data_IF_507519870188
#
_entry.id   IF_507519870188
#
_cell.length_a   1.000
_cell.length_b   1.000
_cell.length_c   1.000
_cell.angle_alpha   90.00
_cell.angle_beta   90.00
_cell.angle_gamma   90.00
#
_symmetry.space_group_name_H-M   'P 1'
#
loop_
_entity.id
_entity.type
_entity.pdbx_description
1 polymer ?
2 polymer ?
3 polymer ?
4 non-polymer ?
#
loop_
_entity_poly.entity_id
_entity_poly.type
_entity_poly.pdbx_seq_one_letter_code
_entity_poly.pdbx_strand_id
2 'polydeoxyribonucleotide' '(DA)(DA)(DA)(DG)(DC)(DT)(DA)(DT)(DT)(DA)(DT)(DT)(DA)(DG)(DC)(DT)(DT)' ?
3 'polydeoxyribonucleotide' '(DT)(DA)(DA)(DG)(DC)(DT)(DA)(DA)(DT)(DA)(DA)(DT)(DA)(DG)(DC)(DT)(DT)' ?
#
# COMPACT_ATOMS: atom_id res chain seq x y z
N UNK A 1 9.15 -14.29 -15.46
CA UNK A 1 9.90 -15.52 -15.28
C UNK A 1 9.00 -16.74 -15.36
N UNK A 2 9.60 -17.92 -15.32
CA UNK A 2 8.84 -19.17 -15.43
C UNK A 2 7.79 -19.25 -14.32
N UNK A 3 8.15 -18.74 -13.15
CA UNK A 3 7.22 -18.64 -12.04
C UNK A 3 7.35 -17.28 -11.37
N UNK A 4 6.23 -16.76 -10.88
CA UNK A 4 6.28 -15.58 -10.04
C UNK A 4 7.03 -15.94 -8.78
N UNK A 5 7.87 -15.02 -8.31
CA UNK A 5 8.52 -15.20 -7.02
C UNK A 5 8.03 -14.18 -5.98
N UNK A 6 8.46 -14.37 -4.75
CA UNK A 6 8.15 -13.43 -3.70
C UNK A 6 9.40 -12.68 -3.34
N UNK A 7 9.23 -11.42 -2.96
CA UNK A 7 10.38 -10.56 -2.67
C UNK A 7 10.91 -10.84 -1.27
N UNK A 8 11.78 -11.82 -1.17
CA UNK A 8 12.43 -12.12 0.10
C UNK A 8 13.85 -12.63 -0.16
N UNK A 9 14.75 -12.37 0.78
CA UNK A 9 16.15 -12.75 0.66
C UNK A 9 16.34 -14.20 0.20
N UNK A 10 17.06 -14.36 -0.89
CA UNK A 10 17.36 -15.66 -1.48
C UNK A 10 18.42 -16.34 -0.61
N UNK A 11 18.11 -17.55 -0.15
CA UNK A 11 18.91 -18.19 0.88
C UNK A 11 20.12 -18.91 0.28
N UNK A 12 19.99 -19.33 -0.97
CA UNK A 12 21.04 -20.05 -1.68
C UNK A 12 22.05 -19.09 -2.31
N UNK A 13 23.28 -19.09 -1.79
CA UNK A 13 24.35 -18.23 -2.29
C UNK A 13 24.58 -18.35 -3.80
N UNK A 14 24.34 -19.54 -4.35
CA UNK A 14 24.51 -19.70 -5.79
C UNK A 14 23.44 -18.94 -6.58
N UNK A 15 22.16 -19.25 -6.35
CA UNK A 15 21.08 -18.52 -7.04
C UNK A 15 21.09 -17.04 -6.66
N UNK A 16 21.67 -16.70 -5.52
CA UNK A 16 21.61 -15.31 -5.10
C UNK A 16 22.62 -14.50 -5.89
N UNK A 17 23.77 -15.10 -6.16
CA UNK A 17 24.81 -14.46 -6.95
C UNK A 17 24.32 -14.27 -8.40
N UNK A 18 23.67 -15.30 -8.94
CA UNK A 18 23.14 -15.28 -10.29
C UNK A 18 22.04 -14.23 -10.45
N UNK A 19 21.09 -14.21 -9.52
CA UNK A 19 20.01 -13.26 -9.58
C UNK A 19 20.58 -11.84 -9.45
N UNK A 20 21.58 -11.72 -8.60
CA UNK A 20 22.21 -10.42 -8.40
C UNK A 20 22.86 -9.88 -9.67
N UNK A 21 23.53 -10.76 -10.42
CA UNK A 21 24.18 -10.31 -11.65
C UNK A 21 23.13 -9.95 -12.73
N UNK A 22 22.08 -10.75 -12.87
CA UNK A 22 21.03 -10.41 -13.83
C UNK A 22 20.37 -9.09 -13.48
N UNK A 23 19.87 -8.97 -12.25
CA UNK A 23 19.10 -7.79 -11.86
C UNK A 23 19.93 -6.50 -11.72
N UNK A 24 21.24 -6.64 -11.41
CA UNK A 24 22.11 -5.46 -11.32
C UNK A 24 22.22 -4.82 -12.68
N UNK A 25 22.47 -5.66 -13.67
CA UNK A 25 22.43 -5.22 -15.05
C UNK A 25 21.08 -4.52 -15.39
N UNK A 26 19.98 -5.21 -15.12
CA UNK A 26 18.65 -4.66 -15.33
C UNK A 26 18.43 -3.34 -14.63
N UNK A 27 19.00 -3.18 -13.43
CA UNK A 27 18.81 -1.94 -12.68
C UNK A 27 19.60 -0.77 -13.28
N UNK A 28 20.83 -1.06 -13.71
CA UNK A 28 21.68 -0.04 -14.33
C UNK A 28 21.10 0.35 -15.67
N UNK A 29 20.60 -0.62 -16.41
CA UNK A 29 20.00 -0.33 -17.70
C UNK A 29 18.85 0.68 -17.56
N UNK A 30 17.94 0.45 -16.64
CA UNK A 30 16.84 1.42 -16.42
C UNK A 30 17.31 2.77 -15.89
N UNK A 31 18.31 2.77 -15.00
CA UNK A 31 18.83 4.02 -14.48
C UNK A 31 19.36 4.87 -15.66
N UNK A 32 20.20 4.26 -16.50
CA UNK A 32 20.69 4.89 -17.73
C UNK A 32 19.57 5.42 -18.65
N UNK A 33 18.56 4.58 -18.91
CA UNK A 33 17.45 4.99 -19.75
C UNK A 33 16.70 6.17 -19.15
N UNK A 34 16.56 6.17 -17.83
CA UNK A 34 15.89 7.29 -17.18
C UNK A 34 16.70 8.59 -17.27
N UNK A 35 18.02 8.48 -17.13
CA UNK A 35 18.88 9.64 -17.29
C UNK A 35 18.73 10.27 -18.68
N UNK A 36 18.70 9.44 -19.72
CA UNK A 36 18.66 9.92 -21.09
C UNK A 36 17.27 10.42 -21.47
N UNK A 37 16.24 9.62 -21.20
CA UNK A 37 14.89 9.98 -21.59
C UNK A 37 14.45 11.28 -20.94
N UNK A 38 14.76 11.44 -19.65
CA UNK A 38 14.23 12.58 -18.91
C UNK A 38 15.29 13.60 -18.51
N UNK A 39 16.51 13.44 -19.02
CA UNK A 39 17.52 14.45 -18.76
C UNK A 39 17.67 14.69 -17.26
N UNK A 40 18.23 13.72 -16.53
CA UNK A 40 18.57 13.97 -15.13
C UNK A 40 19.91 13.36 -14.72
N UNK A 41 20.46 13.89 -13.63
CA UNK A 41 21.66 13.33 -13.01
C UNK A 41 21.22 12.19 -12.13
N UNK A 42 21.91 11.06 -12.24
CA UNK A 42 21.58 9.93 -11.40
C UNK A 42 22.85 9.29 -10.84
N UNK A 43 22.75 8.76 -9.63
CA UNK A 43 23.85 8.03 -9.04
C UNK A 43 23.28 6.78 -8.38
N UNK A 44 23.96 5.66 -8.59
CA UNK A 44 23.51 4.41 -8.05
C UNK A 44 24.73 3.72 -7.47
N UNK A 45 24.76 3.56 -6.15
CA UNK A 45 25.85 2.82 -5.49
C UNK A 45 25.32 1.51 -4.94
N UNK A 46 26.00 0.41 -5.27
CA UNK A 46 25.56 -0.91 -4.82
C UNK A 46 26.69 -1.74 -4.24
N UNK A 47 26.50 -2.25 -3.03
CA UNK A 47 27.46 -3.16 -2.41
C UNK A 47 26.78 -4.49 -2.28
N UNK A 48 27.30 -5.55 -2.90
CA UNK A 48 26.65 -6.85 -2.78
C UNK A 48 26.84 -7.39 -1.38
N UNK A 49 26.34 -8.60 -1.12
CA UNK A 49 26.42 -9.19 0.22
C UNK A 49 27.86 -9.49 0.64
N UNK A 50 28.75 -9.69 -0.33
CA UNK A 50 30.17 -9.90 -0.02
C UNK A 50 30.93 -8.58 0.07
N UNK A 51 30.19 -7.47 0.18
CA UNK A 51 30.80 -6.14 0.34
C UNK A 51 31.57 -5.57 -0.87
N UNK A 52 31.49 -6.23 -2.02
CA UNK A 52 32.06 -5.64 -3.23
C UNK A 52 31.19 -4.48 -3.76
N UNK A 53 31.85 -3.41 -4.20
CA UNK A 53 31.18 -2.20 -4.65
C UNK A 53 30.87 -2.23 -6.16
N UNK A 54 29.66 -1.83 -6.53
CA UNK A 54 29.32 -1.63 -7.93
C UNK A 54 28.64 -0.27 -8.05
N UNK A 55 28.85 0.43 -9.16
CA UNK A 55 28.33 1.78 -9.24
C UNK A 55 27.98 2.21 -10.65
N UNK A 56 27.05 3.16 -10.73
CA UNK A 56 26.69 3.81 -11.97
C UNK A 56 26.42 5.26 -11.67
N UNK A 57 26.82 6.15 -12.58
CA UNK A 57 26.49 7.56 -12.46
C UNK A 57 26.40 8.19 -13.85
N UNK A 58 25.44 9.08 -14.04
CA UNK A 58 25.26 9.73 -15.33
C UNK A 58 26.34 10.77 -15.59
N UNK A 59 27.16 11.05 -14.57
CA UNK A 59 28.39 11.84 -14.73
C UNK A 59 29.35 11.35 -13.66
N UNK A 60 30.46 12.04 -13.48
CA UNK A 60 31.38 11.71 -12.39
C UNK A 60 30.61 11.61 -11.07
N UNK A 61 30.74 10.45 -10.41
CA UNK A 61 30.17 10.23 -9.09
C UNK A 61 30.40 11.40 -8.16
N UNK A 62 31.65 11.85 -8.08
CA UNK A 62 32.03 12.91 -7.15
C UNK A 62 31.16 14.14 -7.30
N UNK A 63 30.63 14.35 -8.49
CA UNK A 63 29.80 15.53 -8.73
C UNK A 63 28.37 15.34 -8.22
N UNK A 64 27.74 14.21 -8.55
CA UNK A 64 26.39 13.93 -8.11
C UNK A 64 26.34 14.02 -6.59
N UNK A 65 27.35 13.44 -5.95
CA UNK A 65 27.43 13.41 -4.50
C UNK A 65 27.51 14.80 -3.87
N UNK A 66 28.41 15.64 -4.37
CA UNK A 66 28.58 16.97 -3.81
C UNK A 66 27.35 17.82 -4.02
N UNK A 67 26.64 17.56 -5.11
CA UNK A 67 25.41 18.26 -5.39
C UNK A 67 24.37 17.84 -4.37
N UNK A 68 24.46 16.58 -3.94
CA UNK A 68 23.60 16.05 -2.88
C UNK A 68 23.89 16.70 -1.53
N UNK A 69 25.15 16.74 -1.15
CA UNK A 69 25.52 17.31 0.15
C UNK A 69 25.34 18.82 0.17
N UNK A 70 25.70 19.49 -0.92
CA UNK A 70 25.46 20.92 -1.06
C UNK A 70 23.97 21.24 -1.06
N UNK A 71 23.15 20.22 -1.30
CA UNK A 71 21.70 20.44 -1.48
C UNK A 71 21.05 20.97 -0.21
N UNK B 1 5.33 -1.24 -24.09
CA UNK B 1 4.41 -0.16 -24.39
C UNK B 1 3.73 -0.35 -25.73
N UNK B 2 2.80 0.54 -26.06
CA UNK B 2 2.06 0.45 -27.32
C UNK B 2 3.00 0.44 -28.52
N UNK B 3 4.08 1.20 -28.40
CA UNK B 3 5.12 1.20 -29.41
C UNK B 3 6.49 1.18 -28.75
N UNK B 4 7.44 0.49 -29.38
CA UNK B 4 8.82 0.58 -28.94
C UNK B 4 9.28 2.01 -29.13
N UNK B 5 10.04 2.52 -28.18
CA UNK B 5 10.67 3.83 -28.33
C UNK B 5 12.18 3.73 -28.44
N UNK B 6 12.81 4.86 -28.74
CA UNK B 6 14.25 4.92 -28.79
C UNK B 6 14.73 5.71 -27.60
N UNK B 7 15.90 5.34 -27.09
CA UNK B 7 16.43 5.98 -25.89
C UNK B 7 17.09 7.30 -26.24
N UNK B 8 16.27 8.35 -26.28
CA UNK B 8 16.81 9.69 -26.49
C UNK B 8 15.95 10.70 -25.73
N UNK B 9 16.58 11.79 -25.29
CA UNK B 9 15.92 12.84 -24.50
C UNK B 9 14.57 13.25 -25.08
N UNK B 10 13.53 13.11 -24.27
CA UNK B 10 12.18 13.49 -24.65
C UNK B 10 12.08 15.01 -24.67
N UNK B 11 11.63 15.55 -25.80
CA UNK B 11 11.71 16.99 -26.02
C UNK B 11 10.53 17.73 -25.40
N UNK B 12 9.40 17.04 -25.28
CA UNK B 12 8.17 17.61 -24.72
C UNK B 12 8.18 17.54 -23.19
N UNK B 13 8.26 18.72 -22.55
CA UNK B 13 8.24 18.82 -21.09
C UNK B 13 7.07 18.08 -20.44
N UNK B 14 5.94 18.02 -21.12
CA UNK B 14 4.79 17.33 -20.55
C UNK B 14 5.02 15.82 -20.52
N UNK B 15 5.23 15.20 -21.68
CA UNK B 15 5.51 13.76 -21.70
C UNK B 15 6.79 13.42 -20.94
N UNK B 16 7.67 14.39 -20.75
CA UNK B 16 8.92 14.08 -20.11
C UNK B 16 8.70 13.97 -18.61
N UNK B 17 7.83 14.83 -18.09
CA UNK B 17 7.51 14.80 -16.68
C UNK B 17 6.75 13.52 -16.33
N UNK B 18 5.82 13.14 -17.20
CA UNK B 18 5.02 11.92 -17.05
C UNK B 18 5.88 10.65 -17.10
N UNK B 19 6.75 10.56 -18.10
CA UNK B 19 7.62 9.41 -18.24
C UNK B 19 8.54 9.34 -17.04
N UNK B 20 9.03 10.50 -16.61
CA UNK B 20 9.89 10.54 -15.45
C UNK B 20 9.22 9.99 -14.18
N UNK B 21 7.95 10.34 -13.96
CA UNK B 21 7.25 9.85 -12.77
C UNK B 21 7.00 8.35 -12.85
N UNK B 22 6.60 7.85 -14.02
CA UNK B 22 6.41 6.41 -14.16
C UNK B 22 7.72 5.67 -13.92
N UNK B 23 8.74 6.01 -14.69
CA UNK B 23 10.02 5.26 -14.64
C UNK B 23 10.80 5.43 -13.33
N UNK B 24 10.61 6.56 -12.63
CA UNK B 24 11.30 6.76 -11.34
C UNK B 24 10.77 5.74 -10.36
N UNK B 25 9.45 5.62 -10.30
CA UNK B 25 8.81 4.60 -9.51
C UNK B 25 9.36 3.20 -9.88
N UNK B 26 9.31 2.86 -11.17
CA UNK B 26 9.85 1.61 -11.68
C UNK B 26 11.29 1.38 -11.28
N UNK B 27 12.10 2.44 -11.26
CA UNK B 27 13.52 2.29 -10.92
C UNK B 27 13.74 2.01 -9.42
N UNK B 28 12.99 2.73 -8.58
CA UNK B 28 13.04 2.52 -7.13
C UNK B 28 12.51 1.15 -6.77
N UNK B 29 11.45 0.72 -7.44
CA UNK B 29 10.89 -0.61 -7.19
C UNK B 29 11.94 -1.70 -7.40
N UNK B 30 12.65 -1.66 -8.54
CA UNK B 30 13.70 -2.65 -8.79
C UNK B 30 14.91 -2.53 -7.84
N UNK B 31 15.28 -1.31 -7.49
CA UNK B 31 16.37 -1.11 -6.54
C UNK B 31 16.02 -1.79 -5.22
N UNK B 32 14.82 -1.51 -4.71
CA UNK B 32 14.30 -2.17 -3.50
C UNK B 32 14.28 -3.72 -3.59
N UNK B 33 13.75 -4.24 -4.69
CA UNK B 33 13.70 -5.69 -4.88
C UNK B 33 15.09 -6.30 -4.91
N UNK B 34 16.05 -5.57 -5.52
CA UNK B 34 17.42 -6.08 -5.55
C UNK B 34 18.06 -6.07 -4.15
N UNK B 35 17.79 -5.03 -3.38
CA UNK B 35 18.28 -5.00 -2.00
C UNK B 35 17.77 -6.19 -1.16
N UNK B 36 16.50 -6.53 -1.30
CA UNK B 36 15.89 -7.59 -0.51
C UNK B 36 16.29 -8.98 -1.01
N UNK B 37 16.16 -9.20 -2.31
CA UNK B 37 16.45 -10.50 -2.89
C UNK B 37 17.90 -10.91 -2.65
N UNK B 38 18.81 -9.96 -2.82
CA UNK B 38 20.23 -10.32 -2.78
C UNK B 38 20.97 -9.75 -1.57
N UNK B 39 20.24 -9.16 -0.63
CA UNK B 39 20.88 -8.69 0.59
C UNK B 39 22.05 -7.76 0.26
N UNK B 40 21.76 -6.56 -0.23
CA UNK B 40 22.81 -5.57 -0.40
C UNK B 40 22.39 -4.14 -0.01
N UNK B 41 23.38 -3.31 0.29
CA UNK B 41 23.14 -1.89 0.54
C UNK B 41 23.06 -1.20 -0.80
N UNK B 42 22.06 -0.36 -0.97
CA UNK B 42 21.92 0.36 -2.22
C UNK B 42 21.58 1.82 -1.95
N UNK B 43 22.08 2.70 -2.80
CA UNK B 43 21.74 4.11 -2.72
C UNK B 43 21.47 4.59 -4.13
N UNK B 44 20.40 5.38 -4.28
CA UNK B 44 20.01 5.89 -5.57
C UNK B 44 19.66 7.35 -5.37
N UNK B 45 20.46 8.25 -5.93
CA UNK B 45 20.14 9.68 -5.89
C UNK B 45 19.75 10.17 -7.28
N UNK B 46 18.63 10.87 -7.37
CA UNK B 46 18.13 11.35 -8.65
C UNK B 46 17.69 12.80 -8.60
N UNK B 47 18.21 13.61 -9.52
CA UNK B 47 17.80 15.01 -9.65
C UNK B 47 17.13 15.15 -11.00
N UNK B 48 15.86 15.52 -11.03
CA UNK B 48 15.18 15.67 -12.31
C UNK B 48 15.74 16.88 -13.07
N UNK B 49 15.20 17.15 -14.25
CA UNK B 49 15.72 18.25 -15.07
C UNK B 49 15.47 19.62 -14.44
N UNK B 50 14.47 19.71 -13.55
CA UNK B 50 14.22 20.95 -12.83
C UNK B 50 15.01 21.01 -11.53
N UNK B 51 16.02 20.15 -11.41
CA UNK B 51 16.90 20.13 -10.24
C UNK B 51 16.29 19.71 -8.90
N UNK B 52 15.06 19.22 -8.91
CA UNK B 52 14.51 18.63 -7.69
C UNK B 52 15.13 17.26 -7.37
N UNK B 53 15.42 17.03 -6.10
CA UNK B 53 16.08 15.81 -5.64
C UNK B 53 15.08 14.69 -5.30
N UNK B 54 15.39 13.47 -5.71
CA UNK B 54 14.63 12.30 -5.29
C UNK B 54 15.62 11.23 -4.88
N UNK B 55 15.29 10.42 -3.90
CA UNK B 55 16.28 9.50 -3.40
C UNK B 55 15.70 8.23 -2.82
N UNK B 56 16.50 7.17 -2.86
CA UNK B 56 16.16 5.91 -2.22
C UNK B 56 17.44 5.34 -1.63
N UNK B 57 17.33 4.73 -0.46
CA UNK B 57 18.46 4.02 0.12
C UNK B 57 17.96 2.87 0.98
N UNK B 58 18.66 1.73 0.95
CA UNK B 58 18.26 0.56 1.72
C UNK B 58 18.54 0.73 3.21
N UNK B 59 19.25 1.81 3.55
CA UNK B 59 19.41 2.28 4.94
C UNK B 59 19.58 3.79 4.88
N UNK B 60 19.93 4.42 5.99
CA UNK B 60 20.15 5.86 6.02
C UNK B 60 21.11 6.24 4.89
N UNK B 61 20.65 7.15 4.03
CA UNK B 61 21.42 7.57 2.85
C UNK B 61 22.85 7.92 3.16
N UNK B 62 23.10 8.48 4.34
CA UNK B 62 24.42 8.97 4.69
C UNK B 62 25.35 7.86 5.18
N UNK B 63 24.79 6.70 5.48
CA UNK B 63 25.64 5.58 5.85
C UNK B 63 26.23 4.90 4.61
N UNK B 64 25.41 4.72 3.58
CA UNK B 64 25.88 4.15 2.32
C UNK B 64 27.00 5.01 1.74
N UNK B 65 26.79 6.32 1.79
CA UNK B 65 27.75 7.26 1.27
C UNK B 65 29.10 7.18 2.00
N UNK B 66 29.07 7.22 3.33
CA UNK B 66 30.31 7.17 4.09
C UNK B 66 31.06 5.88 3.80
N UNK B 67 30.31 4.82 3.52
CA UNK B 67 30.89 3.53 3.21
C UNK B 67 31.56 3.59 1.84
N UNK B 68 30.98 4.40 0.96
CA UNK B 68 31.54 4.61 -0.37
C UNK B 68 32.86 5.38 -0.30
N UNK B 69 32.86 6.50 0.42
CA UNK B 69 34.05 7.32 0.51
C UNK B 69 35.15 6.63 1.31
N UNK B 70 34.76 5.97 2.41
CA UNK B 70 35.70 5.17 3.19
C UNK B 70 36.26 4.01 2.37
N UNK B 71 35.58 3.66 1.29
CA UNK B 71 35.94 2.47 0.52
C UNK B 71 37.32 2.59 -0.11
N UNK E 1 -10.45 4.61 26.47
CA UNK E 1 -11.34 4.72 27.60
C UNK E 1 -10.57 4.85 28.91
N UNK E 2 -11.30 5.05 30.01
CA UNK E 2 -10.67 5.22 31.32
C UNK E 2 -9.80 4.02 31.67
N UNK E 3 -10.24 2.85 31.26
CA UNK E 3 -9.47 1.63 31.43
C UNK E 3 -9.53 0.80 30.15
N UNK E 4 -8.43 0.13 29.83
CA UNK E 4 -8.44 -0.86 28.77
C UNK E 4 -9.38 -1.96 29.19
N UNK E 5 -10.17 -2.47 28.24
CA UNK E 5 -11.00 -3.64 28.49
C UNK E 5 -10.54 -4.85 27.69
N UNK E 6 -11.16 -5.99 27.98
CA UNK E 6 -10.87 -7.19 27.23
C UNK E 6 -12.07 -7.51 26.37
N UNK E 7 -11.81 -8.09 25.20
CA UNK E 7 -12.88 -8.35 24.25
C UNK E 7 -13.60 -9.63 24.61
N UNK E 8 -14.60 -9.47 25.49
CA UNK E 8 -15.44 -10.60 25.85
C UNK E 8 -16.86 -10.12 26.15
N UNK E 9 -17.84 -10.98 25.86
CA UNK E 9 -19.26 -10.65 26.04
C UNK E 9 -19.55 -9.98 27.37
N UNK E 10 -20.12 -8.78 27.31
CA UNK E 10 -20.49 -8.01 28.48
C UNK E 10 -21.72 -8.65 29.11
N UNK E 11 -21.62 -8.96 30.40
CA UNK E 11 -22.63 -9.80 31.05
C UNK E 11 -23.82 -8.96 31.52
N UNK E 12 -23.57 -7.69 31.81
CA UNK E 12 -24.60 -6.78 32.30
C UNK E 12 -25.39 -6.18 31.14
N UNK E 13 -26.68 -6.55 31.05
CA UNK E 13 -27.57 -6.05 30.02
C UNK E 13 -27.60 -4.53 29.93
N UNK E 14 -27.41 -3.85 31.05
CA UNK E 14 -27.42 -2.39 31.01
C UNK E 14 -26.18 -1.84 30.30
N UNK E 15 -24.99 -2.16 30.81
CA UNK E 15 -23.76 -1.71 30.14
C UNK E 15 -23.64 -2.28 28.73
N UNK E 16 -24.33 -3.38 28.46
CA UNK E 16 -24.19 -3.99 27.14
C UNK E 16 -24.99 -3.21 26.12
N UNK E 17 -26.15 -2.73 26.55
CA UNK E 17 -26.99 -1.93 25.67
C UNK E 17 -26.31 -0.59 25.35
N UNK E 18 -25.71 0.02 26.38
CA UNK E 18 -24.98 1.28 26.26
C UNK E 18 -23.75 1.15 25.36
N UNK E 19 -22.95 0.12 25.59
CA UNK E 19 -21.77 -0.07 24.78
C UNK E 19 -22.17 -0.33 23.35
N UNK E 20 -23.25 -1.08 23.19
CA UNK E 20 -23.75 -1.38 21.85
C UNK E 20 -24.16 -0.11 21.09
N UNK E 21 -24.84 0.83 21.76
CA UNK E 21 -25.27 2.05 21.10
C UNK E 21 -24.06 2.93 20.74
N UNK E 22 -23.09 3.04 21.65
CA UNK E 22 -21.89 3.84 21.34
C UNK E 22 -21.13 3.23 20.16
N UNK E 23 -20.76 1.95 20.27
CA UNK E 23 -19.94 1.31 19.24
C UNK E 23 -20.65 1.11 17.90
N UNK E 24 -21.98 0.97 17.89
CA UNK E 24 -22.72 0.81 16.63
C UNK E 24 -22.58 2.07 15.81
N UNK E 25 -22.76 3.19 16.48
CA UNK E 25 -22.52 4.48 15.88
C UNK E 25 -21.07 4.56 15.31
N UNK E 26 -20.09 4.32 16.18
CA UNK E 26 -18.70 4.26 15.77
C UNK E 26 -18.44 3.35 14.59
N UNK E 27 -19.14 2.22 14.52
CA UNK E 27 -18.90 1.27 13.42
C UNK E 27 -19.48 1.77 12.08
N UNK E 28 -20.67 2.36 12.14
CA UNK E 28 -21.30 2.95 10.97
C UNK E 28 -20.51 4.17 10.50
N UNK E 29 -20.02 4.97 11.43
CA UNK E 29 -19.23 6.12 11.06
C UNK E 29 -17.99 5.72 10.23
N UNK E 30 -17.25 4.70 10.69
CA UNK E 30 -16.09 4.24 9.92
C UNK E 30 -16.47 3.56 8.59
N UNK E 31 -17.57 2.82 8.58
CA UNK E 31 -18.03 2.21 7.35
C UNK E 31 -18.29 3.30 6.30
N UNK E 32 -19.05 4.33 6.69
CA UNK E 32 -19.32 5.51 5.84
C UNK E 32 -18.03 6.22 5.35
N UNK E 33 -17.11 6.48 6.26
CA UNK E 33 -15.85 7.13 5.90
C UNK E 33 -15.06 6.28 4.92
N UNK E 34 -15.08 4.96 5.11
CA UNK E 34 -14.37 4.09 4.17
C UNK E 34 -15.04 4.09 2.78
N UNK E 35 -16.36 4.12 2.74
CA UNK E 35 -17.05 4.22 1.47
C UNK E 35 -16.66 5.49 0.68
N UNK E 36 -16.59 6.62 1.36
CA UNK E 36 -16.31 7.90 0.73
C UNK E 36 -14.83 8.04 0.36
N UNK E 37 -13.95 7.76 1.32
CA UNK E 37 -12.52 7.94 1.09
C UNK E 37 -12.01 7.06 -0.04
N UNK E 38 -12.49 5.82 -0.09
CA UNK E 38 -11.93 4.85 -1.03
C UNK E 38 -12.91 4.44 -2.14
N UNK E 39 -14.05 5.10 -2.21
CA UNK E 39 -14.98 4.82 -3.30
C UNK E 39 -15.29 3.33 -3.36
N UNK E 40 -16.05 2.82 -2.40
CA UNK E 40 -16.52 1.44 -2.49
C UNK E 40 -17.96 1.25 -2.02
N UNK E 41 -18.59 0.17 -2.48
CA UNK E 41 -19.92 -0.21 -2.02
C UNK E 41 -19.74 -0.96 -0.71
N UNK E 42 -20.53 -0.62 0.29
CA UNK E 42 -20.45 -1.31 1.55
C UNK E 42 -21.83 -1.63 2.07
N UNK E 43 -21.95 -2.77 2.73
CA UNK E 43 -23.20 -3.12 3.40
C UNK E 43 -22.86 -3.64 4.78
N UNK E 44 -23.62 -3.21 5.77
CA UNK E 44 -23.39 -3.62 7.14
C UNK E 44 -24.76 -3.95 7.72
N UNK E 45 -24.99 -5.23 8.03
CA UNK E 45 -26.23 -5.63 8.71
C UNK E 45 -25.94 -6.07 10.15
N UNK E 46 -26.68 -5.53 11.09
CA UNK E 46 -26.46 -5.82 12.50
C UNK E 46 -27.75 -6.15 13.24
N UNK E 47 -27.79 -7.29 13.91
CA UNK E 47 -28.91 -7.66 14.77
C UNK E 47 -28.39 -7.68 16.19
N UNK E 48 -28.96 -6.88 17.08
CA UNK E 48 -28.49 -6.88 18.45
C UNK E 48 -28.92 -8.17 19.15
N UNK E 49 -28.59 -8.32 20.44
CA UNK E 49 -28.92 -9.54 21.16
C UNK E 49 -30.42 -9.75 21.31
N UNK E 50 -31.19 -8.67 21.27
CA UNK E 50 -32.66 -8.77 21.34
C UNK E 50 -33.26 -8.95 19.95
N UNK E 51 -32.42 -9.30 18.98
CA UNK E 51 -32.86 -9.57 17.61
C UNK E 51 -33.40 -8.39 16.79
N UNK E 52 -33.27 -7.17 17.31
CA UNK E 52 -33.60 -6.00 16.50
C UNK E 52 -32.54 -5.72 15.42
N UNK E 53 -33.01 -5.38 14.22
CA UNK E 53 -32.15 -5.17 13.07
C UNK E 53 -31.65 -3.71 12.96
N UNK E 54 -30.37 -3.54 12.66
CA UNK E 54 -29.83 -2.22 12.33
C UNK E 54 -28.99 -2.37 11.07
N UNK E 55 -28.96 -1.36 10.23
CA UNK E 55 -28.30 -1.54 8.96
C UNK E 55 -27.71 -0.26 8.40
N UNK E 56 -26.69 -0.40 7.57
CA UNK E 56 -26.11 0.69 6.82
C UNK E 56 -25.69 0.15 5.47
N UNK E 57 -25.90 0.95 4.42
CA UNK E 57 -25.40 0.61 3.10
C UNK E 57 -25.06 1.88 2.33
N UNK E 58 -23.99 1.83 1.53
CA UNK E 58 -23.57 2.99 0.76
C UNK E 58 -24.48 3.23 -0.45
N UNK E 59 -25.39 2.29 -0.70
CA UNK E 59 -26.50 2.46 -1.63
C UNK E 59 -27.64 1.60 -1.14
N UNK E 60 -28.68 1.43 -1.96
CA UNK E 60 -29.77 0.51 -1.63
C UNK E 60 -29.19 -0.84 -1.22
N UNK E 61 -29.59 -1.31 -0.05
CA UNK E 61 -29.14 -2.61 0.45
C UNK E 61 -29.35 -3.69 -0.60
N UNK E 62 -30.54 -3.72 -1.20
CA UNK E 62 -30.89 -4.75 -2.17
C UNK E 62 -29.88 -4.84 -3.32
N UNK E 63 -29.25 -3.72 -3.65
CA UNK E 63 -28.25 -3.73 -4.71
C UNK E 63 -26.94 -4.41 -4.28
N UNK E 64 -26.40 -4.02 -3.12
CA UNK E 64 -25.17 -4.61 -2.62
C UNK E 64 -25.33 -6.12 -2.48
N UNK E 65 -26.44 -6.53 -1.89
CA UNK E 65 -26.73 -7.95 -1.72
C UNK E 65 -26.71 -8.69 -3.06
N UNK E 66 -27.46 -8.19 -4.04
CA UNK E 66 -27.58 -8.87 -5.32
C UNK E 66 -26.24 -8.95 -6.04
N UNK E 67 -25.39 -7.95 -5.81
CA UNK E 67 -24.06 -7.93 -6.37
C UNK E 67 -23.24 -9.02 -5.69
N UNK E 68 -23.53 -9.26 -4.42
CA UNK E 68 -22.85 -10.31 -3.66
C UNK E 68 -23.23 -11.70 -4.16
N UNK E 69 -24.54 -11.95 -4.31
CA UNK E 69 -25.01 -13.25 -4.76
C UNK E 69 -24.63 -13.50 -6.22
N UNK E 70 -24.77 -12.47 -7.06
CA UNK E 70 -24.35 -12.57 -8.45
C UNK E 70 -22.84 -12.78 -8.56
N UNK E 71 -22.11 -12.49 -7.48
CA UNK E 71 -20.65 -12.51 -7.52
C UNK E 71 -20.10 -13.91 -7.80
N UNK F 1 -4.07 10.86 13.11
CA UNK F 1 -2.98 10.90 12.15
C UNK F 1 -2.17 12.17 12.25
N UNK F 2 -1.12 12.26 11.44
CA UNK F 2 -0.22 13.42 11.49
C UNK F 2 -1.00 14.71 11.21
N UNK F 3 -1.99 14.62 10.35
CA UNK F 3 -2.88 15.73 10.08
C UNK F 3 -4.32 15.23 10.01
N UNK F 4 -5.25 16.05 10.49
CA UNK F 4 -6.66 15.77 10.28
C UNK F 4 -6.92 15.82 8.78
N UNK F 5 -7.74 14.90 8.29
CA UNK F 5 -8.18 14.94 6.90
C UNK F 5 -9.67 15.23 6.79
N UNK F 6 -10.12 15.43 5.56
CA UNK F 6 -11.52 15.64 5.30
C UNK F 6 -12.05 14.41 4.60
N UNK F 7 -13.31 14.10 4.86
CA UNK F 7 -13.91 12.89 4.33
C UNK F 7 -14.36 13.12 2.90
N UNK F 8 -13.44 12.93 1.97
CA UNK F 8 -13.78 13.01 0.55
C UNK F 8 -12.92 12.02 -0.24
N UNK F 9 -13.47 11.52 -1.34
CA UNK F 9 -12.81 10.52 -2.18
C UNK F 9 -11.35 10.86 -2.48
N UNK F 10 -10.45 9.98 -2.11
CA UNK F 10 -9.03 10.14 -2.34
C UNK F 10 -8.75 9.93 -3.82
N UNK F 11 -8.11 10.91 -4.44
CA UNK F 11 -7.98 10.94 -5.90
C UNK F 11 -6.82 10.09 -6.38
N UNK F 12 -5.80 9.94 -5.53
CA UNK F 12 -4.60 9.18 -5.87
C UNK F 12 -4.82 7.68 -5.63
N UNK F 13 -4.83 6.91 -6.70
CA UNK F 13 -5.01 5.46 -6.62
C UNK F 13 -4.02 4.79 -5.67
N UNK F 14 -2.81 5.33 -5.54
CA UNK F 14 -1.84 4.74 -4.64
C UNK F 14 -2.25 4.94 -3.18
N UNK F 15 -2.39 6.18 -2.74
CA UNK F 15 -2.81 6.44 -1.37
C UNK F 15 -4.21 5.88 -1.10
N UNK F 16 -4.99 5.68 -2.14
CA UNK F 16 -6.35 5.20 -1.92
C UNK F 16 -6.33 3.73 -1.61
N UNK F 17 -5.44 3.00 -2.27
CA UNK F 17 -5.32 1.58 -2.02
C UNK F 17 -4.77 1.31 -0.62
N UNK F 18 -3.78 2.12 -0.22
CA UNK F 18 -3.17 2.06 1.10
C UNK F 18 -4.15 2.39 2.22
N UNK F 19 -4.88 3.50 2.06
CA UNK F 19 -5.86 3.88 3.05
C UNK F 19 -6.93 2.82 3.16
N UNK F 20 -7.33 2.30 2.02
CA UNK F 20 -8.33 1.24 2.00
C UNK F 20 -7.88 -0.02 2.79
N UNK F 21 -6.63 -0.43 2.63
CA UNK F 21 -6.15 -1.60 3.36
C UNK F 21 -6.06 -1.34 4.86
N UNK F 22 -5.57 -0.17 5.26
CA UNK F 22 -5.52 0.15 6.69
C UNK F 22 -6.93 0.18 7.29
N UNK F 23 -7.80 1.02 6.72
CA UNK F 23 -9.16 1.20 7.27
C UNK F 23 -10.07 -0.03 7.17
N UNK F 24 -9.85 -0.89 6.16
CA UNK F 24 -10.67 -2.12 6.04
C UNK F 24 -10.41 -3.02 7.24
N UNK F 25 -9.13 -3.20 7.53
CA UNK F 25 -8.72 -3.90 8.73
C UNK F 25 -9.37 -3.28 9.99
N UNK F 26 -9.19 -1.98 10.17
CA UNK F 26 -9.82 -1.25 11.27
C UNK F 26 -11.32 -1.45 11.35
N UNK F 27 -11.98 -1.52 10.20
CA UNK F 27 -13.44 -1.66 10.20
C UNK F 27 -13.89 -3.07 10.61
N UNK F 28 -13.18 -4.08 10.12
CA UNK F 28 -13.45 -5.47 10.50
C UNK F 28 -13.11 -5.68 11.96
N UNK F 29 -12.03 -5.09 12.44
CA UNK F 29 -11.67 -5.23 13.85
C UNK F 29 -12.80 -4.74 14.77
N UNK F 30 -13.35 -3.55 14.49
CA UNK F 30 -14.47 -3.04 15.29
C UNK F 30 -15.77 -3.85 15.12
N UNK F 31 -16.03 -4.31 13.91
CA UNK F 31 -17.20 -5.15 13.68
C UNK F 31 -17.11 -6.40 14.57
N UNK F 32 -15.96 -7.09 14.53
CA UNK F 32 -15.68 -8.24 15.39
C UNK F 32 -15.83 -7.94 16.90
N UNK F 33 -15.23 -6.85 17.37
CA UNK F 33 -15.33 -6.48 18.78
C UNK F 33 -16.77 -6.20 19.17
N UNK F 34 -17.54 -5.61 18.25
CA UNK F 34 -18.94 -5.33 18.58
C UNK F 34 -19.75 -6.63 18.65
N UNK F 35 -19.46 -7.58 17.78
CA UNK F 35 -20.11 -8.87 17.85
C UNK F 35 -19.88 -9.59 19.19
N UNK F 36 -18.64 -9.55 19.67
CA UNK F 36 -18.27 -10.25 20.90
C UNK F 36 -18.76 -9.52 22.15
N UNK F 37 -18.48 -8.23 22.23
CA UNK F 37 -18.85 -7.45 23.40
C UNK F 37 -20.35 -7.45 23.64
N UNK F 38 -21.13 -7.32 22.56
CA UNK F 38 -22.57 -7.14 22.72
C UNK F 38 -23.40 -8.32 22.21
N UNK F 39 -22.74 -9.41 21.85
CA UNK F 39 -23.47 -10.60 21.45
C UNK F 39 -24.47 -10.27 20.34
N UNK F 40 -23.97 -10.00 19.15
CA UNK F 40 -24.86 -9.83 18.00
C UNK F 40 -24.34 -10.47 16.71
N UNK F 41 -25.26 -10.76 15.79
CA UNK F 41 -24.90 -11.24 14.46
C UNK F 41 -24.56 -10.04 13.62
N UNK F 42 -23.45 -10.10 12.91
CA UNK F 42 -23.07 -8.99 12.06
C UNK F 42 -22.61 -9.49 10.72
N UNK F 43 -22.91 -8.73 9.68
CA UNK F 43 -22.40 -9.02 8.35
C UNK F 43 -21.89 -7.73 7.73
N UNK F 44 -20.73 -7.82 7.10
CA UNK F 44 -20.12 -6.67 6.47
C UNK F 44 -19.64 -7.13 5.10
N UNK F 45 -20.22 -6.60 4.04
CA UNK F 45 -19.76 -6.87 2.69
C UNK F 45 -19.14 -5.62 2.08
N UNK F 46 -17.94 -5.76 1.53
CA UNK F 46 -17.22 -4.61 0.96
C UNK F 46 -16.64 -4.93 -0.42
N UNK F 47 -16.95 -4.09 -1.39
CA UNK F 47 -16.36 -4.19 -2.73
C UNK F 47 -15.50 -2.96 -2.92
N UNK F 48 -14.20 -3.12 -3.15
CA UNK F 48 -13.36 -1.95 -3.36
C UNK F 48 -13.66 -1.31 -4.71
N UNK F 49 -12.94 -0.24 -5.05
CA UNK F 49 -13.21 0.47 -6.31
C UNK F 49 -12.91 -0.39 -7.54
N UNK F 50 -12.03 -1.38 -7.39
CA UNK F 50 -11.72 -2.30 -8.49
C UNK F 50 -12.66 -3.49 -8.49
N UNK F 51 -13.78 -3.37 -7.77
CA UNK F 51 -14.80 -4.41 -7.71
C UNK F 51 -14.43 -5.74 -7.04
N UNK F 52 -13.26 -5.81 -6.40
CA UNK F 52 -12.95 -7.00 -5.60
C UNK F 52 -13.75 -7.04 -4.28
N UNK F 53 -14.23 -8.24 -3.94
CA UNK F 53 -15.09 -8.44 -2.78
C UNK F 53 -14.28 -8.73 -1.50
N UNK F 54 -14.67 -8.12 -0.40
CA UNK F 54 -14.11 -8.46 0.91
C UNK F 54 -15.27 -8.59 1.87
N UNK F 55 -15.17 -9.49 2.83
CA UNK F 55 -16.32 -9.74 3.68
C UNK F 55 -15.95 -10.19 5.07
N UNK F 56 -16.86 -9.93 6.01
CA UNK F 56 -16.77 -10.41 7.38
C UNK F 56 -18.16 -10.76 7.84
N UNK F 57 -18.28 -11.85 8.59
CA UNK F 57 -19.54 -12.19 9.22
C UNK F 57 -19.30 -12.92 10.53
N UNK F 58 -20.13 -12.66 11.54
CA UNK F 58 -19.96 -13.30 12.85
C UNK F 58 -20.42 -14.75 12.82
N UNK F 59 -21.03 -15.17 11.70
CA UNK F 59 -21.31 -16.58 11.41
C UNK F 59 -21.30 -16.71 9.89
N UNK F 60 -21.72 -17.87 9.39
CA UNK F 60 -21.80 -18.06 7.95
C UNK F 60 -22.55 -16.89 7.33
N UNK F 61 -21.88 -16.21 6.41
CA UNK F 61 -22.43 -15.04 5.74
C UNK F 61 -23.87 -15.23 5.30
N UNK F 62 -24.18 -16.41 4.79
CA UNK F 62 -25.50 -16.66 4.22
C UNK F 62 -26.58 -16.86 5.29
N UNK F 63 -26.17 -17.17 6.51
CA UNK F 63 -27.14 -17.25 7.58
C UNK F 63 -27.64 -15.85 7.95
N UNK F 64 -26.72 -14.90 8.07
CA UNK F 64 -27.07 -13.52 8.39
C UNK F 64 -28.04 -12.97 7.33
N UNK F 65 -27.70 -13.22 6.07
CA UNK F 65 -28.49 -12.73 4.94
C UNK F 65 -29.92 -13.27 4.93
N UNK F 66 -30.09 -14.58 5.11
CA UNK F 66 -31.43 -15.16 5.12
C UNK F 66 -32.24 -14.59 6.27
N UNK F 67 -31.56 -14.26 7.36
CA UNK F 67 -32.24 -13.70 8.51
C UNK F 67 -32.71 -12.29 8.16
N UNK F 68 -31.92 -11.61 7.33
CA UNK F 68 -32.27 -10.27 6.86
C UNK F 68 -33.49 -10.30 5.93
N UNK F 69 -33.46 -11.19 4.94
CA UNK F 69 -34.55 -11.28 3.98
C UNK F 69 -35.81 -11.82 4.63
N UNK F 70 -35.66 -12.84 5.47
CA UNK F 70 -36.79 -13.37 6.24
C UNK F 70 -37.36 -12.31 7.19
N UNK F 71 -36.59 -11.28 7.48
CA UNK F 71 -36.97 -10.30 8.49
C UNK F 71 -38.24 -9.54 8.11
X LIG I 1 30.73 10.86 2.26
X LIG I 1 30.10 13.06 -0.72
X LIG I 1 32.42 12.89 -0.76
X LIG I 1 29.53 10.97 2.94
X LIG I 1 34.37 9.78 -8.36
X LIG I 1 35.72 8.06 -7.62
X LIG I 1 28.53 11.78 2.42
X LIG I 1 35.97 11.14 -10.28
X LIG I 1 28.72 12.46 1.22
X LIG I 1 29.91 12.35 0.54
X LIG I 1 30.93 11.54 1.07
X LIG I 1 31.39 13.25 -1.33
X LIG I 1 31.51 13.92 -2.67
X LIG I 1 32.54 13.40 -3.61
X LIG I 1 32.72 11.91 -3.74
X LIG I 1 33.94 11.38 -4.44
X LIG I 1 33.75 10.30 -5.47
X LIG I 1 34.94 9.49 -5.91
X LIG I 1 35.01 9.01 -7.33
X LIG I 1 34.38 9.36 -9.74
X LIG I 1 33.58 8.30 -10.15
X LIG I 1 33.56 7.90 -11.48
X LIG I 1 34.33 8.57 -12.42
X LIG I 1 35.12 9.64 -12.02
X LIG I 1 35.14 10.04 -10.69
#
# INVERSE_FOLDING_TARGET
>A
GRKKIQITRIMDERNRQVTFTKRKFGLMKKAYELSVLCDCEIALIIFNSSNKLFQYASTDMDKVLLKYTAY
>B
GRKKIQITRIMDERNRQVTFTKRKFGLMKKAYELSVLCDCEIALIIFNSSNKLFQYASTDMDKVLLKYTAY
>E
GRKKIQITRIMDERNRQVTFTKRKFGLMKKAYELSVLCDCEIALIIFNSSNKLFQYASTDMDKVLLKYTAY
>F
GRKKIQITRIMDERNRQVTFTKRKFGLMKKAYELSVLCDCEIALIIFNSSNKLFQYASTDMDKVLLKYTAY
>I hetero
1 BXL C1 N1 O1 C2 N2 O2 C3 N3 C4 C5 C6 C7 C8 C9 C10 C11 C12 C13 C14 C15 C16 C17 C18 C19 C20
#
